data_IF_613827006548
#
_entry.id   IF_613827006548
#
_cell.length_a   1.000
_cell.length_b   1.000
_cell.length_c   1.000
_cell.angle_alpha   90.00
_cell.angle_beta   90.00
_cell.angle_gamma   90.00
#
_symmetry.space_group_name_H-M   'P 1'
#
loop_
_entity.id
_entity.type
_entity.pdbx_description
1 polymer ?
#
# COMPACT_ATOMS: atom_id res chain seq x y z
N UNK A 1 6.15 -3.91 -30.07
CA UNK A 1 5.22 -5.69 -29.90
C UNK A 1 4.99 -5.22 -28.61
N UNK A 2 3.79 -5.00 -28.30
CA UNK A 2 2.92 -5.30 -26.60
C UNK A 2 2.72 -6.35 -26.49
N UNK A 3 3.78 -7.44 -25.95
CA UNK A 3 3.13 -8.63 -25.51
C UNK A 3 1.79 -8.81 -24.31
N UNK A 4 1.13 -10.00 -25.69
CA UNK A 4 -0.07 -10.40 -24.72
C UNK A 4 -0.30 -10.41 -23.05
N UNK A 5 -0.60 -9.82 -22.86
CA UNK A 5 -0.97 -9.74 -20.93
C UNK A 5 -1.78 -11.39 -20.80
N UNK A 6 -0.28 -11.80 -19.90
CA UNK A 6 -0.74 -13.65 -19.40
C UNK A 6 -2.23 -13.45 -18.85
N UNK A 7 -3.13 -14.91 -19.56
CA UNK A 7 -4.21 -14.99 -18.88
C UNK A 7 -3.74 -15.70 -17.29
N UNK A 8 -4.64 -14.71 -16.33
CA UNK A 8 -4.76 -15.25 -14.77
C UNK A 8 -5.15 -16.50 -14.46
N UNK A 9 -5.51 -17.23 -15.19
CA UNK A 9 -5.95 -18.83 -15.11
C UNK A 9 -5.00 -20.03 -15.87
N UNK A 10 -3.97 -19.51 -15.60
CA UNK A 10 -2.71 -20.27 -16.31
C UNK A 10 -2.08 -21.28 -15.34
N UNK A 11 -1.14 -21.91 -15.10
CA UNK A 11 0.07 -22.44 -14.57
C UNK A 11 1.26 -21.37 -14.55
N UNK A 12 1.51 -20.73 -15.53
CA UNK A 12 2.41 -19.50 -15.51
C UNK A 12 1.98 -18.12 -14.58
N UNK A 13 0.77 -18.00 -13.87
CA UNK A 13 0.04 -17.39 -12.89
C UNK A 13 0.25 -17.79 -11.70
N UNK A 14 -0.30 -19.05 -11.69
CA UNK A 14 0.25 -19.50 -10.55
C UNK A 14 1.99 -19.50 -9.70
N UNK A 15 2.63 -19.73 -10.64
CA UNK A 15 3.96 -19.33 -10.32
C UNK A 15 4.88 -18.34 -9.93
N UNK A 16 4.03 -17.09 -11.16
CA UNK A 16 3.90 -15.97 -10.42
C UNK A 16 3.59 -15.10 -9.50
N UNK A 17 2.27 -15.64 -9.07
CA UNK A 17 1.64 -15.68 -7.48
C UNK A 17 2.77 -15.67 -6.25
N UNK A 18 3.26 -17.32 -7.09
CA UNK A 18 4.18 -17.71 -5.74
C UNK A 18 5.87 -16.74 -5.51
N UNK A 19 5.93 -16.68 -6.66
CA UNK A 19 7.02 -15.48 -6.60
C UNK A 19 6.92 -14.19 -5.63
N UNK A 20 5.72 -14.13 -6.21
CA UNK A 20 5.50 -12.41 -5.60
C UNK A 20 5.56 -12.91 -4.16
N UNK A 21 4.85 -13.67 -3.77
CA UNK A 21 4.47 -14.43 -2.23
C UNK A 21 5.56 -14.03 -1.67
N UNK A 22 6.87 -15.20 -2.51
CA UNK A 22 7.74 -15.12 -1.83
C UNK A 22 9.17 -13.95 -1.68
N UNK A 23 8.39 -12.91 -2.47
CA UNK A 23 9.44 -11.33 -2.45
C UNK A 23 8.60 -10.62 -1.16
N UNK A 24 6.95 -10.82 -0.99
CA UNK A 24 6.73 -10.40 0.12
C UNK A 24 6.10 -9.04 -0.51
N UNK A 25 7.04 -8.09 -1.15
CA UNK A 25 7.12 -6.68 -1.11
C UNK A 25 8.19 -5.94 -1.94
N UNK A 26 7.68 -5.25 -2.46
CA UNK A 26 8.37 -4.39 -3.56
C UNK A 26 9.30 -2.97 -2.82
N UNK A 27 10.97 -3.04 -2.76
CA UNK A 27 11.84 -2.10 -2.34
C UNK A 27 11.83 -0.58 -3.20
N UNK A 28 11.40 -0.11 -2.40
CA UNK A 28 10.87 1.72 -3.10
C UNK A 28 11.91 2.17 -3.61
N UNK A 29 11.51 2.51 -4.88
CA UNK A 29 12.87 3.19 -6.01
C UNK A 29 13.79 4.13 -4.46
N UNK A 30 14.83 3.99 -5.25
CA UNK A 30 16.08 4.50 -4.44
C UNK A 30 16.14 6.65 -4.07
N UNK A 31 15.29 7.01 -5.37
CA UNK A 31 14.89 8.22 -5.66
C UNK A 31 13.93 9.20 -5.07
N UNK A 32 12.93 8.19 -5.00
CA UNK A 32 11.43 8.50 -4.93
C UNK A 32 11.37 9.34 -3.53
N UNK A 33 12.25 8.98 -2.40
CA UNK A 33 12.27 10.04 -1.11
C UNK A 33 11.05 9.43 -0.39
N UNK A 34 11.16 8.13 0.02
CA UNK A 34 10.35 7.62 0.50
C UNK A 34 10.99 7.87 2.38
N UNK A 35 10.00 8.56 3.05
CA UNK A 35 10.33 8.66 4.63
C UNK A 35 10.36 7.31 5.24
N UNK A 36 11.61 7.11 6.06
CA UNK A 36 11.50 6.10 6.96
C UNK A 36 10.26 5.74 7.62
N UNK A 37 9.75 6.47 8.14
CA UNK A 37 8.37 6.21 9.44
C UNK A 37 6.96 6.35 8.27
N UNK A 38 7.13 6.56 6.81
CA UNK A 38 6.16 6.30 6.09
C UNK A 38 6.11 4.00 5.45
N UNK A 39 7.36 3.74 5.87
CA UNK A 39 7.25 2.54 5.49
C UNK A 39 6.46 1.26 5.73
N UNK A 40 5.79 1.63 6.99
CA UNK A 40 4.43 0.64 7.05
C UNK A 40 3.52 0.74 6.21
N UNK A 41 3.35 2.59 5.41
CA UNK A 41 1.75 2.44 4.70
C UNK A 41 2.44 2.24 3.04
N UNK A 42 3.69 2.39 2.97
CA UNK A 42 4.57 1.69 1.79
C UNK A 42 4.25 0.10 1.72
N UNK A 43 4.45 -0.64 3.18
CA UNK A 43 4.15 -2.07 2.53
C UNK A 43 2.62 -2.41 2.49
N UNK A 44 1.82 -1.40 3.19
CA UNK A 44 0.41 -1.66 3.31
C UNK A 44 -0.22 -1.51 1.79
N UNK A 45 0.32 -0.40 1.14
CA UNK A 45 0.65 -0.05 -0.04
C UNK A 45 0.10 -1.18 -0.80
N UNK A 46 1.78 -1.53 -0.97
CA UNK A 46 2.45 -2.15 -2.62
C UNK A 46 1.05 -3.60 -2.13
N UNK A 47 1.15 -3.94 -0.89
CA UNK A 47 0.35 -5.51 -0.71
C UNK A 47 -0.79 -5.27 -1.02
N UNK A 48 -1.98 -4.09 -1.71
CA UNK A 48 -3.09 -3.96 -1.90
C UNK A 48 -3.35 -4.88 -3.24
N UNK A 49 -2.54 -5.25 -4.17
CA UNK A 49 -2.51 -5.98 -5.47
C UNK A 49 -1.30 -6.63 -5.95
N UNK A 50 -1.05 -7.56 -6.62
CA UNK A 50 -0.37 -8.12 -7.22
C UNK A 50 0.78 -7.51 -7.65
N UNK A 51 1.87 -8.06 -7.02
CA UNK A 51 3.22 -7.28 -7.08
C UNK A 51 3.83 -7.09 -8.39
N UNK A 52 3.27 -8.22 -9.79
CA UNK A 52 4.00 -7.86 -10.93
C UNK A 52 2.76 -7.07 -11.58
N UNK A 53 1.67 -6.23 -10.56
CA UNK A 53 0.83 -5.57 -11.26
C UNK A 53 1.27 -3.85 -11.46
N UNK A 54 2.17 -3.72 -10.63
CA UNK A 54 2.69 -2.05 -9.81
C UNK A 54 3.66 -2.07 -11.24
N UNK A 55 3.56 -0.98 -12.30
CA UNK A 55 4.58 -0.34 -13.15
C UNK A 55 5.63 0.91 -12.32
N UNK A 56 6.58 0.87 -13.02
CA UNK A 56 7.52 1.95 -12.34
C UNK A 56 7.02 2.99 -11.57
N UNK A 57 6.18 3.79 -12.73
CA UNK A 57 5.35 4.98 -12.62
C UNK A 57 4.39 4.79 -10.88
N UNK A 58 3.75 3.76 -11.30
CA UNK A 58 3.18 3.67 -10.07
C UNK A 58 3.71 3.45 -8.72
N UNK A 59 5.09 2.82 -8.44
CA UNK A 59 5.91 3.00 -7.69
C UNK A 59 6.25 4.48 -7.05
N UNK A 60 6.44 4.88 -7.54
CA UNK A 60 6.65 6.82 -7.77
C UNK A 60 5.33 7.21 -7.07
N UNK A 61 4.58 6.67 -7.40
CA UNK A 61 3.33 7.40 -6.94
C UNK A 61 2.71 6.83 -5.63
N UNK A 62 2.92 5.85 -5.34
CA UNK A 62 2.79 5.05 -3.96
C UNK A 62 4.07 5.02 -2.96
N UNK A 63 5.02 6.29 -3.31
CA UNK A 63 5.80 6.44 -2.52
C UNK A 63 5.33 7.73 -1.90
N UNK A 64 4.83 8.41 -2.61
CA UNK A 64 4.54 9.95 -2.18
C UNK A 64 3.22 10.08 -1.57
N UNK A 65 1.90 8.54 -2.13
CA UNK A 65 0.94 8.32 -1.43
C UNK A 65 1.18 7.81 0.16
N UNK A 66 2.19 6.98 -0.11
CA UNK A 66 2.71 6.21 1.63
C UNK A 66 3.65 7.65 2.48
N UNK A 67 4.21 8.65 2.23
CA UNK A 67 4.26 9.99 2.79
C UNK A 67 3.40 10.92 2.90
N UNK A 68 2.47 10.80 2.45
CA UNK A 68 0.81 11.89 2.28
C UNK A 68 0.27 10.88 3.91
N UNK A 69 0.05 9.59 3.72
CA UNK A 69 -0.57 9.11 4.41
C UNK A 69 0.08 8.83 6.26
N UNK A 70 1.46 9.17 6.29
CA UNK A 70 2.24 9.89 7.22
C UNK A 70 2.10 11.28 7.78
N UNK A 71 2.23 11.92 6.66
CA UNK A 71 2.22 13.53 7.45
C UNK A 71 0.71 13.58 7.73
N UNK A 72 -0.76 12.83 7.29
CA UNK A 72 -1.97 13.42 8.07
C UNK A 72 -2.06 13.32 9.28
N UNK A 73 -1.39 11.61 9.65
CA UNK A 73 -1.41 11.42 11.12
C UNK A 73 -0.34 12.39 11.97
N UNK A 74 0.50 12.95 11.23
CA UNK A 74 1.59 14.34 12.28
C UNK A 74 0.36 15.04 12.05
N UNK A 75 -0.35 15.51 11.04
CA UNK A 75 -1.14 16.61 11.30
C UNK A 75 -2.56 16.71 12.11
N UNK A 76 -2.48 15.61 12.22
CA UNK A 76 -3.90 14.69 13.52
C UNK A 76 -3.33 14.89 14.72
N UNK A 77 -2.01 14.49 15.20
CA UNK A 77 -1.52 14.80 16.48
C UNK A 77 -1.19 15.84 16.68
N UNK A 78 -0.45 16.76 15.98
CA UNK A 78 -0.95 18.29 16.26
C UNK A 78 -1.77 19.09 16.42
N UNK A 79 -2.86 18.70 15.92
CA UNK A 79 -4.24 19.39 16.00
C UNK A 79 -5.04 19.04 17.37
N UNK A 80 -4.82 17.77 17.96
CA UNK A 80 -5.23 17.42 18.96
C UNK A 80 -4.45 17.73 20.12
N UNK A 81 -2.97 18.22 19.77
CA UNK A 81 -2.16 18.92 21.10
C UNK A 81 -2.63 20.32 21.24
N UNK A 82 -3.23 21.41 20.11
CA UNK A 82 -3.58 22.21 20.24
C UNK A 82 -5.04 22.24 20.68
N UNK A 83 -6.03 21.55 19.95
CA UNK A 83 -7.24 21.69 20.46
C UNK A 83 -7.11 20.92 22.32
N UNK A 84 -6.26 20.87 22.85
CA UNK A 84 -6.34 21.05 24.57
C UNK A 84 -5.83 21.59 24.97
N UNK A 85 -5.35 23.25 24.22
CA UNK A 85 -4.83 24.36 24.97
C UNK A 85 -6.27 24.50 25.31
N UNK A 86 -6.16 25.61 26.52
CA UNK A 86 -7.76 26.25 27.01
C UNK A 86 -6.77 27.49 27.20
N UNK A 87 -7.78 28.58 27.43
CA UNK A 87 -7.19 29.71 27.81
C UNK A 87 -7.03 30.84 26.79
N UNK A 88 -6.33 32.01 26.85
CA UNK A 88 -5.52 32.83 25.78
C UNK A 88 -4.96 32.32 25.34
N UNK A 89 -4.14 31.06 25.61
CA UNK A 89 -2.88 30.48 24.81
C UNK A 89 -3.17 29.89 23.86
N UNK A 90 -4.42 29.63 23.84
CA UNK A 90 -5.63 28.56 22.40
C UNK A 90 -5.16 29.55 21.27
N UNK A 91 -4.46 28.83 20.20
CA UNK A 91 -4.74 29.69 18.78
C UNK A 91 -5.43 28.98 18.02
N UNK A 92 -6.73 29.74 18.03
CA UNK A 92 -8.28 29.49 17.31
C UNK A 92 -7.53 29.06 15.72
N UNK A 93 -6.95 30.07 15.35
CA UNK A 93 -6.70 30.00 13.66
C UNK A 93 -6.15 28.95 13.32
N UNK A 94 -4.39 28.70 14.12
CA UNK A 94 -3.69 27.51 13.50
C UNK A 94 -5.10 25.88 14.15
N UNK A 95 -5.45 25.69 15.24
CA UNK A 95 -6.75 24.77 15.17
C UNK A 95 -7.38 24.80 13.40
N UNK A 96 -8.09 26.48 13.21
CA UNK A 96 -8.70 25.75 11.93
C UNK A 96 -8.26 25.60 10.67
N UNK A 97 -6.40 26.22 10.12
CA UNK A 97 -5.72 25.87 9.17
C UNK A 97 -5.25 24.31 9.61
N UNK A 98 -5.48 23.74 10.45
CA UNK A 98 -4.76 22.20 10.95
C UNK A 98 -6.03 21.51 10.16
N UNK A 99 -6.91 21.69 10.79
CA UNK A 99 -8.90 20.94 10.15
C UNK A 99 -8.62 21.04 8.69
N UNK A 100 -8.14 22.43 8.00
CA UNK A 100 -8.54 22.72 6.85
C UNK A 100 -7.46 22.11 5.89
N UNK A 101 -6.17 21.93 6.23
CA UNK A 101 -4.72 21.16 5.70
C UNK A 101 -5.43 19.28 5.60
N UNK A 102 -5.65 18.86 6.78
CA UNK A 102 -6.19 17.70 6.96
C UNK A 102 -6.97 17.11 5.81
N UNK A 103 -8.04 18.08 5.75
CA UNK A 103 -9.16 17.92 4.95
C UNK A 103 -8.70 17.84 3.00
N UNK A 104 -8.13 18.67 2.86
CA UNK A 104 -7.28 18.81 1.85
C UNK A 104 -6.44 17.77 1.19
N UNK A 105 -5.45 17.35 2.16
CA UNK A 105 -5.06 16.11 2.38
C UNK A 105 -5.53 14.19 2.26
N UNK A 106 -6.25 14.59 3.26
CA UNK A 106 -7.25 13.61 2.81
C UNK A 106 -8.10 13.24 1.50
N UNK A 107 -8.29 14.40 1.35
CA UNK A 107 -8.85 14.36 -0.51
C UNK A 107 -7.66 14.08 -1.62
N UNK A 108 -6.97 14.29 -1.29
CA UNK A 108 -5.32 13.76 -2.25
C UNK A 108 -5.08 12.37 -1.68
N UNK A 109 -5.19 12.08 -0.32
CA UNK A 109 -4.78 10.40 -0.58
C UNK A 109 -5.99 9.80 -1.28
N UNK A 110 -7.05 9.77 -0.92
CA UNK A 110 -8.39 9.10 -1.72
C UNK A 110 -8.00 9.41 -3.56
N UNK A 111 -7.71 10.24 -3.58
CA UNK A 111 -7.77 10.53 -5.23
C UNK A 111 -6.45 9.74 -5.81
N UNK A 112 -5.24 9.56 -5.14
CA UNK A 112 -4.50 8.82 -5.09
C UNK A 112 -4.62 7.41 -4.71
N UNK A 113 -4.98 6.88 -4.13
CA UNK A 113 -5.17 5.47 -3.62
C UNK A 113 -6.62 5.14 -5.21
N UNK A 114 -7.35 5.78 -5.28
CA UNK A 114 -7.99 5.44 -6.40
C UNK A 114 -7.02 5.63 -7.97
N UNK A 115 -6.71 6.41 -8.43
CA UNK A 115 -5.14 6.33 -9.60
C UNK A 115 -4.47 4.83 -9.80
N UNK A 116 -3.77 5.10 -7.96
CA UNK A 116 -3.01 3.33 -8.16
C UNK A 116 -4.10 2.56 -8.28
N UNK A 117 -5.66 2.56 -7.96
CA UNK A 117 -6.59 1.11 -7.89
C UNK A 117 -6.50 0.71 -7.01
N UNK A 118 -5.79 1.03 -5.79
CA UNK A 118 -5.75 0.81 -4.31
C UNK A 118 -7.32 0.58 -3.58
N UNK A 119 -7.67 -0.41 -3.55
CA UNK A 119 -9.16 -0.71 -3.82
C UNK A 119 -8.92 -1.23 -2.39
N UNK A 120 -10.83 -0.91 -0.93
CA UNK A 120 -11.04 -1.80 -0.05
C UNK A 120 -11.49 -3.19 -0.75
N UNK A 121 -11.09 -4.47 -0.19
CA UNK A 121 -11.72 -5.38 -1.01
C UNK A 121 -13.13 -6.02 -1.03
N UNK A 122 -14.39 -4.76 -0.76
CA UNK A 122 -15.67 -4.80 -1.34
C UNK A 122 -15.71 -4.37 -2.77
N UNK A 123 -15.74 -5.47 -3.78
CA UNK A 123 -14.88 -4.79 -4.94
C UNK A 123 -16.32 -4.95 -6.02
N UNK A 124 -16.62 -3.43 -6.29
CA UNK A 124 -17.10 -2.49 -7.56
C UNK A 124 -15.93 -2.18 -8.36
N UNK A 125 -15.73 -2.53 -9.64
CA UNK A 125 -15.27 -1.92 -10.46
C UNK A 125 -13.71 -2.72 -10.98
N UNK A 126 -13.40 -3.33 -10.78
CA UNK A 126 -12.05 -4.25 -10.93
C UNK A 126 -12.76 -5.04 -11.86
N UNK A 127 -11.50 -5.46 -12.57
CA UNK A 127 -11.97 -6.32 -13.89
C UNK A 127 -11.93 -7.77 -13.37
N UNK A 128 -12.33 -8.80 -13.83
CA UNK A 128 -12.07 -10.42 -13.99
C UNK A 128 -10.75 -11.02 -13.48
N UNK A 129 -9.61 -10.53 -14.08
CA UNK A 129 -8.15 -10.83 -14.52
C UNK A 129 -7.82 -9.94 -13.49
N UNK A 130 -7.69 -9.35 -12.81
CA UNK A 130 -7.24 -8.41 -11.82
C UNK A 130 -7.45 -9.11 -10.62
N UNK A 131 -9.44 -9.61 -10.33
CA UNK A 131 -9.69 -10.25 -9.28
C UNK A 131 -8.79 -11.45 -9.07
N UNK A 132 -8.79 -12.13 -10.17
CA UNK A 132 -7.80 -13.64 -10.08
C UNK A 132 -7.05 -13.66 -9.39
N UNK A 133 -6.08 -12.79 -10.01
CA UNK A 133 -4.36 -12.60 -9.83
C UNK A 133 -4.42 -12.07 -8.59
N UNK A 134 -5.09 -11.16 -7.75
CA UNK A 134 -5.24 -10.79 -6.32
C UNK A 134 -5.37 -11.53 -5.87
N UNK A 135 -6.66 -12.28 -5.99
CA UNK A 135 -6.59 -13.42 -5.47
C UNK A 135 -5.44 -14.85 -5.31
N UNK A 136 -5.44 -14.87 -6.36
CA UNK A 136 -3.79 -15.74 -6.40
C UNK A 136 -2.63 -15.39 -5.50
N UNK A 137 -2.27 -14.16 -5.51
CA UNK A 137 -1.17 -13.75 -4.50
C UNK A 137 -1.63 -13.61 -3.37
N UNK A 138 -3.00 -13.40 -2.95
CA UNK A 138 -3.23 -13.89 -1.64
C UNK A 138 -3.29 -15.48 -1.08
N UNK A 139 -3.96 -15.91 -1.66
CA UNK A 139 -3.52 -17.40 -1.52
C UNK A 139 -1.85 -17.93 -1.31
N UNK A 140 -1.39 -17.72 -2.56
CA UNK A 140 0.21 -17.89 -1.95
C UNK A 140 0.74 -16.97 -1.18
N UNK A 141 0.21 -15.88 -0.52
CA UNK A 141 0.83 -15.57 0.70
C UNK A 141 0.44 -16.29 2.04
N UNK A 142 -0.74 -16.37 1.93
CA UNK A 142 -1.33 -17.36 2.91
C UNK A 142 -0.72 -18.48 3.39
N UNK A 143 -0.58 -19.52 1.78
CA UNK A 143 0.24 -20.43 2.09
C UNK A 143 1.48 -20.40 2.57
N UNK A 144 2.06 -19.78 2.39
CA UNK A 144 3.73 -19.29 2.36
C UNK A 144 3.79 -19.20 4.03
N UNK A 145 2.60 -18.16 4.17
CA UNK A 145 2.66 -18.37 6.21
C UNK A 145 2.03 -19.63 6.80
N UNK A 146 1.08 -20.05 5.91
CA UNK A 146 0.80 -21.43 6.63
C UNK A 146 1.82 -22.18 6.53
N UNK A 147 2.98 -22.55 6.03
CA UNK A 147 3.97 -23.76 6.04
C UNK A 147 5.30 -22.81 6.64
N UNK A 148 5.05 -21.54 6.86
CA UNK A 148 6.16 -20.78 7.77
C UNK A 148 5.16 -21.65 9.56
N UNK A 149 4.48 -21.35 9.92
CA UNK A 149 3.53 -21.42 11.04
C UNK A 149 4.26 -22.84 11.47
N UNK A 150 3.79 -23.80 10.42
CA UNK A 150 4.01 -25.27 10.47
C UNK A 150 5.50 -25.40 10.11
N UNK A 151 6.38 -25.46 11.02
CA UNK A 151 7.97 -25.62 10.87
C UNK A 151 8.24 -27.26 10.15
N UNK A 152 7.88 -27.31 9.08
CA UNK A 152 8.34 -28.36 8.23
C UNK A 152 8.99 -27.88 6.86
N UNK A 153 9.86 -27.23 6.49
CA UNK A 153 10.83 -27.14 6.03
C UNK A 153 12.11 -27.06 6.47
N UNK A 154 12.49 -28.45 6.74
CA UNK A 154 13.60 -29.31 6.55
C UNK A 154 14.44 -28.73 5.51
N UNK A 155 15.58 -27.53 5.40
CA UNK A 155 16.24 -27.71 4.43
C UNK A 155 17.09 -28.35 4.23
N UNK A 156 17.41 -28.88 2.63
CA UNK A 156 18.32 -29.71 2.88
C UNK A 156 20.17 -29.41 2.95
N UNK A 157 20.53 -29.73 3.65
CA UNK A 157 22.27 -28.99 3.80
C UNK A 157 22.75 -29.64 3.30
N UNK A 158 23.48 -28.39 1.91
CA UNK A 158 24.58 -29.51 1.30
C UNK A 158 25.43 -28.53 1.07
#
# INVERSE_FOLDING_TARGET
MAGKRKRSDSVSAEIQAMKNAAADTIEPPRHAGLEKKAEPFWHDNIRSKALDSWTPSDLLAAVELANNQLYITVLRRDLRKEERIRGEERNEALIKDLRKQIVELQRTILAQRRDLQIHSHATNGESRDQRNRNKNDADARNTLNEMQDDDLLAAPMH
#
